data_IF_817595367617
#
_entry.id   IF_817595367617
#
_cell.length_a   1.000
_cell.length_b   1.000
_cell.length_c   1.000
_cell.angle_alpha   90.00
_cell.angle_beta   90.00
_cell.angle_gamma   90.00
#
_symmetry.space_group_name_H-M   'P 1'
#
loop_
_entity.id
_entity.type
_entity.pdbx_description
1 polymer ?
#
# COMPACT_ATOMS: atom_id res chain seq x y z
N UNK A 1 -11.76 -11.17 -8.04
CA UNK A 1 -12.02 -10.44 -6.68
C UNK A 1 -10.72 -10.45 -6.53
N UNK A 2 -9.53 -11.03 -6.11
CA UNK A 2 -8.45 -10.45 -5.90
C UNK A 2 -7.04 -9.78 -6.64
N UNK A 3 -7.88 -10.26 -8.21
CA UNK A 3 -6.89 -9.83 -9.45
C UNK A 3 -7.22 -8.16 -9.61
N UNK A 4 -9.00 -8.17 -9.20
CA UNK A 4 -9.43 -6.67 -9.68
C UNK A 4 -9.08 -5.41 -8.94
N UNK A 5 -8.47 -6.20 -6.89
CA UNK A 5 -8.35 -5.22 -6.41
C UNK A 5 -6.82 -4.56 -6.35
N UNK A 6 -5.98 -5.72 -6.94
CA UNK A 6 -4.50 -5.26 -7.14
C UNK A 6 -4.62 -4.12 -8.15
N UNK A 7 -5.55 -4.65 -9.24
CA UNK A 7 -5.42 -3.73 -10.66
C UNK A 7 -5.99 -2.15 -10.36
N UNK A 8 -6.57 -1.94 -9.67
CA UNK A 8 -7.24 -0.86 -8.48
C UNK A 8 -6.12 0.11 -8.26
N UNK A 9 -5.41 -1.26 -7.30
CA UNK A 9 -4.12 0.00 -6.73
C UNK A 9 -2.96 0.38 -7.54
N UNK A 10 -2.91 -0.61 -8.19
CA UNK A 10 -1.57 -0.86 -9.64
C UNK A 10 -2.07 0.50 -10.58
N UNK A 11 -3.25 0.73 -10.82
CA UNK A 11 -3.81 1.91 -11.53
C UNK A 11 -3.89 3.49 -10.41
N UNK A 12 -3.76 3.44 -9.13
CA UNK A 12 -3.92 4.42 -8.47
C UNK A 12 -2.05 4.49 -8.55
N UNK A 13 -1.74 3.75 -8.32
CA UNK A 13 0.23 3.91 -8.30
C UNK A 13 0.07 4.73 -9.55
N UNK A 14 0.15 4.23 -11.04
CA UNK A 14 0.73 4.75 -11.98
C UNK A 14 -0.17 6.00 -12.42
N UNK A 15 -1.14 6.39 -11.76
CA UNK A 15 -1.84 7.42 -11.73
C UNK A 15 -1.02 8.39 -10.64
N UNK A 16 -0.65 8.12 -9.65
CA UNK A 16 -0.35 8.88 -8.65
C UNK A 16 1.54 8.98 -8.36
N UNK A 17 1.91 8.14 -9.13
CA UNK A 17 3.58 8.06 -9.29
C UNK A 17 3.54 7.35 -7.61
N UNK A 18 4.85 7.49 -7.03
CA UNK A 18 5.56 6.25 -6.28
C UNK A 18 4.85 7.11 -4.71
N UNK A 19 4.21 6.28 -4.08
CA UNK A 19 3.25 6.44 -2.88
C UNK A 19 3.11 4.27 -2.33
N UNK A 20 2.69 4.11 -1.23
CA UNK A 20 2.41 3.19 -0.88
C UNK A 20 1.73 2.18 -1.55
N UNK A 21 0.91 2.42 -1.90
CA UNK A 21 -0.11 1.58 -3.22
C UNK A 21 1.10 0.42 -4.11
N UNK A 22 2.13 1.07 -4.77
CA UNK A 22 3.10 0.59 -5.39
C UNK A 22 4.17 0.21 -5.01
N UNK A 23 4.63 0.29 -3.31
CA UNK A 23 5.87 -0.51 -2.48
C UNK A 23 5.64 -1.78 -2.72
N UNK A 24 7.05 -2.47 -2.48
CA UNK A 24 7.03 -3.64 -1.76
C UNK A 24 7.07 -4.47 -0.81
N UNK A 25 7.07 -3.37 -0.03
CA UNK A 25 7.01 -3.72 1.39
C UNK A 25 5.40 -3.36 1.96
N UNK A 26 4.31 -2.70 1.28
CA UNK A 26 3.01 -2.43 1.60
C UNK A 26 2.33 -3.58 1.19
N UNK A 27 1.79 -4.24 2.05
CA UNK A 27 0.95 -5.26 2.51
C UNK A 27 -0.73 -4.50 2.74
N UNK A 28 -1.00 -4.67 1.46
CA UNK A 28 -2.86 -3.89 1.32
C UNK A 28 -3.32 -4.89 2.34
N UNK A 29 -4.83 -3.54 3.14
CA UNK A 29 -5.19 -4.35 3.95
C UNK A 29 -7.20 -4.61 3.60
N UNK A 30 -7.00 -2.88 2.43
CA UNK A 30 -8.43 -2.56 1.90
C UNK A 30 -7.82 -1.94 0.69
N UNK A 31 -8.86 -1.54 -0.05
CA UNK A 31 -8.60 -0.15 -1.24
C UNK A 31 -8.40 1.21 -0.72
N UNK A 32 -8.30 1.14 1.07
CA UNK A 32 -7.34 2.53 1.32
C UNK A 32 -6.52 2.39 2.26
N UNK A 33 -6.16 1.23 2.56
CA UNK A 33 -5.03 1.09 3.64
C UNK A 33 -4.50 -0.17 3.68
N UNK A 34 -3.21 0.12 4.09
CA UNK A 34 -2.26 -1.28 4.30
C UNK A 34 -0.98 -1.05 5.05
N UNK A 35 -0.31 -2.26 5.52
CA UNK A 35 0.68 -1.73 6.59
C UNK A 35 2.24 -1.95 5.63
N UNK A 36 2.64 -1.22 6.25
CA UNK A 36 3.93 -1.09 6.08
C UNK A 36 5.22 -1.85 7.02
N UNK A 37 5.44 -3.18 6.29
CA UNK A 37 6.25 -4.19 6.98
C UNK A 37 7.92 -3.82 6.82
N UNK A 38 8.20 -2.78 6.39
CA UNK A 38 9.55 -2.20 6.41
C UNK A 38 9.77 -1.63 7.47
N UNK A 39 8.81 -1.39 8.55
CA UNK A 39 8.68 -0.76 9.86
C UNK A 39 8.79 -2.39 10.90
N UNK A 40 9.79 -2.38 11.97
CA UNK A 40 9.29 -3.12 12.98
C UNK A 40 7.80 -3.13 13.38
N UNK A 41 7.35 -3.92 14.01
CA UNK A 41 6.05 -3.78 15.12
C UNK A 41 6.35 -2.95 15.81
N UNK A 42 5.23 -2.40 16.14
CA UNK A 42 4.89 -1.35 17.17
C UNK A 42 3.35 -1.76 17.95
N UNK A 43 3.14 -0.74 18.58
CA UNK A 43 1.94 -0.68 19.99
C UNK A 43 0.82 -0.52 19.05
N UNK A 44 -0.16 -0.89 19.14
CA UNK A 44 -1.79 -1.22 18.53
C UNK A 44 -1.92 0.09 18.50
N UNK A 45 -1.77 1.29 19.40
CA UNK A 45 -2.14 2.82 18.95
C UNK A 45 -1.28 3.39 18.19
N UNK A 46 0.31 3.04 17.76
CA UNK A 46 0.88 3.96 16.96
C UNK A 46 0.78 3.21 15.25
N UNK A 47 -0.01 1.72 15.42
CA UNK A 47 -0.30 1.36 14.23
C UNK A 47 -1.38 1.92 13.31
N UNK A 48 -1.69 2.56 14.16
CA UNK A 48 -2.95 3.28 13.79
C UNK A 48 -3.52 5.08 13.32
N UNK A 49 -2.44 5.43 14.10
CA UNK A 49 -1.68 6.92 14.32
C UNK A 49 -1.91 7.75 13.13
N UNK A 50 -1.10 6.81 12.22
CA UNK A 50 -0.89 7.66 10.47
C UNK A 50 -1.81 7.40 9.54
N UNK A 51 -3.18 6.95 10.27
CA UNK A 51 -4.01 6.84 9.38
C UNK A 51 -5.41 8.09 10.62
N UNK A 52 -4.64 8.50 11.18
CA UNK A 52 -5.60 9.87 11.92
C UNK A 52 -6.61 9.08 12.95
N UNK A 53 -6.66 7.97 13.18
CA UNK A 53 -7.30 7.18 13.88
C UNK A 53 -6.80 7.14 15.43
N UNK A 54 -7.60 7.45 16.45
CA UNK A 54 -7.15 7.60 17.80
C UNK A 54 -7.84 7.03 18.78
N UNK A 55 -9.17 6.89 18.46
CA UNK A 55 -10.33 6.34 19.64
C UNK A 55 -10.56 4.83 18.52
N UNK A 56 -10.03 3.92 18.15
CA UNK A 56 -10.11 2.49 18.19
C UNK A 56 -10.28 1.88 19.40
N UNK A 57 -11.35 0.79 19.05
CA UNK A 57 -11.46 0.09 19.80
C UNK A 57 -10.98 -0.94 20.89
N UNK A 58 -10.87 -1.10 22.36
CA UNK A 58 -10.05 -1.73 23.13
C UNK A 58 -9.43 -3.15 23.10
N UNK A 59 -10.89 -4.12 22.18
CA UNK A 59 -10.38 -4.63 21.43
C UNK A 59 -8.68 -4.92 20.14
N UNK A 60 -8.37 -3.44 19.78
CA UNK A 60 -7.19 -3.39 19.58
C UNK A 60 -6.22 -2.93 20.16
N UNK A 61 -6.19 -2.62 21.77
CA UNK A 61 -5.53 -3.00 22.42
C UNK A 61 -4.46 -4.02 22.53
N UNK A 62 -3.81 -3.92 22.49
CA UNK A 62 -2.63 -5.39 22.73
C UNK A 62 -2.30 -6.01 21.60
N UNK A 63 -2.73 -6.00 20.66
CA UNK A 63 -2.48 -6.55 18.75
C UNK A 63 -1.16 -5.55 17.90
N UNK A 64 0.21 -6.02 18.89
CA UNK A 64 1.04 -5.39 17.89
C UNK A 64 0.90 -5.83 16.52
N UNK A 65 1.89 -5.13 16.04
CA UNK A 65 1.92 -5.18 14.56
C UNK A 65 2.55 -3.92 13.67
N UNK A 66 2.30 -4.08 12.09
CA UNK A 66 2.87 -3.27 11.47
C UNK A 66 2.22 -1.65 11.33
N UNK A 67 3.15 -0.55 11.24
CA UNK A 67 2.09 0.79 10.71
C UNK A 67 1.69 0.99 10.10
N UNK A 68 -0.15 0.81 9.79
CA UNK A 68 -0.93 1.18 8.84
C UNK A 68 -0.69 2.83 8.19
N UNK A 69 -0.77 2.93 7.03
CA UNK A 69 -0.64 3.83 6.22
C UNK A 69 -1.81 3.69 5.09
N UNK A 70 -2.56 5.06 4.64
CA UNK A 70 -3.18 5.28 3.23
C UNK A 70 -2.49 4.98 2.00
N UNK A 71 -3.10 4.51 1.17
CA UNK A 71 -2.20 4.23 0.01
C UNK A 71 -1.25 4.91 -0.63
N UNK A 72 -2.14 6.34 -0.46
CA UNK A 72 -1.82 7.11 -1.04
C UNK A 72 -0.49 8.05 -0.33
N UNK A 73 -0.05 7.12 0.83
CA UNK A 73 1.55 7.69 1.50
C UNK A 73 2.41 8.05 0.69
N UNK A 74 3.33 8.84 0.46
CA UNK A 74 4.35 9.33 0.27
C UNK A 74 5.71 8.59 0.91
N UNK A 75 6.42 7.40 0.83
CA UNK A 75 7.28 6.92 1.48
C UNK A 75 8.36 7.37 1.49
N UNK A 76 9.54 7.92 1.95
CA UNK A 76 10.94 8.72 1.71
C UNK A 76 11.84 7.09 1.57
N UNK A 77 10.85 6.16 2.16
CA UNK A 77 12.16 4.43 1.93
C UNK A 77 11.51 3.65 0.46
N UNK A 78 10.16 4.51 -0.22
CA UNK A 78 9.46 3.82 -1.10
C UNK A 78 10.66 2.86 -1.99
N UNK A 79 10.11 1.44 -2.20
CA UNK A 79 10.63 0.55 -2.85
C UNK A 79 9.92 -0.49 -3.98
N UNK A 80 10.49 -0.25 -5.25
CA UNK A 80 9.81 -1.10 -6.61
C UNK A 80 10.97 -1.64 -7.14
N UNK A 81 11.20 -2.58 -6.87
CA UNK A 81 12.03 -3.72 -7.46
C UNK A 81 11.52 -4.49 -8.29
N UNK A 82 10.07 -4.58 -8.40
CA UNK A 82 9.01 -5.39 -9.51
C UNK A 82 9.43 -4.71 -10.57
N UNK A 83 9.68 -6.05 -11.48
CA UNK A 83 9.69 -6.15 -12.91
C UNK A 83 8.59 -5.74 -13.74
N UNK A 84 7.99 -4.59 -13.44
CA UNK A 84 6.29 -4.54 -14.50
C UNK A 84 6.32 -5.12 -15.41
N UNK A 85 7.76 -5.17 -16.28
CA UNK A 85 7.73 -6.04 -18.10
C UNK A 85 7.29 -7.16 -17.60
N UNK A 86 7.49 -7.89 -16.45
CA UNK A 86 7.19 -9.27 -16.81
C UNK A 86 5.71 -9.33 -16.81
N UNK A 87 5.00 -8.43 -16.29
CA UNK A 87 3.34 -8.34 -17.00
C UNK A 87 2.82 -8.57 -18.07
N UNK A 88 1.80 -9.19 -18.49
CA UNK A 88 1.17 -8.84 -19.92
C UNK A 88 0.84 -7.74 -20.00
N UNK A 89 1.14 -7.26 -21.65
CA UNK A 89 0.80 -6.23 -22.28
C UNK A 89 -0.53 -5.64 -22.50
N UNK A 90 -1.58 -6.18 -22.17
CA UNK A 90 -3.00 -6.05 -21.72
C UNK A 90 -3.25 -5.73 -20.33
N UNK A 91 -2.33 -6.40 -19.53
CA UNK A 91 -2.63 -5.74 -18.11
C UNK A 91 -1.70 -4.31 -17.85
N UNK A 92 -0.37 -3.83 -18.58
CA UNK A 92 0.00 -3.06 -18.37
C UNK A 92 -0.59 -1.47 -18.84
N UNK A 93 -1.47 -1.71 -20.40
CA UNK A 93 -2.32 -0.68 -20.46
C UNK A 93 -3.34 -0.80 -19.64
N UNK A 94 -3.99 -1.69 -18.82
CA UNK A 94 -5.22 -1.46 -18.03
C UNK A 94 -4.99 -0.47 -16.68
N UNK A 95 -3.82 -0.15 -16.49
CA UNK A 95 -3.06 0.37 -15.24
C UNK A 95 -2.38 1.42 -15.46
N UNK A 96 -2.18 1.77 -16.78
CA UNK A 96 -1.57 2.67 -17.34
C UNK A 96 -0.19 2.86 -17.00
N UNK A 97 0.28 1.79 -16.80
CA UNK A 97 2.11 1.82 -17.09
C UNK A 97 2.84 1.98 -18.48
N UNK A 98 1.77 1.99 -19.51
CA UNK A 98 2.64 2.89 -20.68
C UNK A 98 3.16 3.64 -21.19
N UNK A 99 1.95 4.56 -20.70
CA UNK A 99 1.47 6.14 -20.54
C UNK A 99 2.58 6.83 -19.98
N UNK A 100 3.51 6.31 -19.46
CA UNK A 100 4.42 7.08 -18.48
C UNK A 100 5.92 6.66 -18.55
N UNK A 101 6.37 5.45 -19.24
CA UNK A 101 7.54 5.41 -19.59
C UNK A 101 8.22 6.36 -20.37
#
# INVERSE_FOLDING_TARGET
MADEEQEIIDTFYWKTGPCCAGCDWWQRLNSYAGNCTRSAPVSARERTTMLEMFSVSSEMDGVSGHIMTARGHVCGEFKDEFDWSSLPLPYQKRVGALAKR
#
